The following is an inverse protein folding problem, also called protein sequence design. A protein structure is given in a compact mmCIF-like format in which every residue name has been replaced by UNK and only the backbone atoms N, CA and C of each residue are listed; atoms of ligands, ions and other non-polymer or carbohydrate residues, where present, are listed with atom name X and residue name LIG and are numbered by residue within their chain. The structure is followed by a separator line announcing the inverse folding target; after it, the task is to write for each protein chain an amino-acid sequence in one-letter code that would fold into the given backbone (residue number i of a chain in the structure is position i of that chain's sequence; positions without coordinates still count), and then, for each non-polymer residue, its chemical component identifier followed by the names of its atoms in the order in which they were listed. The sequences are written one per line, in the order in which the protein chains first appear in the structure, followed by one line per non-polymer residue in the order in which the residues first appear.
data_IF_727371163230
#
_entry.id   IF_727371163230
#
_cell.length_a   1.000
_cell.length_b   1.000
_cell.length_c   1.000
_cell.angle_alpha   90.00
_cell.angle_beta   90.00
_cell.angle_gamma   90.00
#
_symmetry.space_group_name_H-M   'P 1'
#
loop_
_entity.id
_entity.type
_entity.pdbx_description
1 polymer ?
#
# COMPACT_ATOMS: atom_id res chain seq x y z
N UNK A 1 -4.48 -9.70 -15.43
CA UNK A 1 -3.91 -10.24 -14.38
C UNK A 1 -4.53 -10.93 -13.06
N UNK A 2 -4.96 -12.02 -12.61
CA UNK A 2 -5.45 -12.12 -11.25
C UNK A 2 -4.77 -11.92 -10.08
N UNK A 3 -4.54 -11.12 -9.40
CA UNK A 3 -3.76 -10.33 -8.12
C UNK A 3 -4.18 -11.47 -6.59
N UNK A 4 -3.51 -11.26 -5.82
CA UNK A 4 -3.16 -12.22 -4.72
C UNK A 4 -2.74 -11.48 -3.68
N UNK A 5 -2.66 -11.02 -2.58
CA UNK A 5 -2.96 -10.71 -1.50
C UNK A 5 -2.89 -11.20 -0.24
N UNK A 6 -2.95 -11.80 0.03
CA UNK A 6 -3.22 -13.09 0.79
C UNK A 6 -3.07 -14.72 0.97
N UNK A 7 -1.98 -14.87 1.69
CA UNK A 7 -1.68 -16.67 1.75
C UNK A 7 -2.80 -17.34 1.74
N UNK A 8 -3.88 -16.84 2.30
CA UNK A 8 -5.19 -17.77 2.37
C UNK A 8 -5.73 -17.83 1.24
N UNK A 9 -5.96 -17.14 0.31
CA UNK A 9 -6.40 -16.91 -0.99
C UNK A 9 -5.45 -17.45 -2.01
N UNK A 10 -4.18 -17.48 -2.05
CA UNK A 10 -3.35 -18.17 -3.16
C UNK A 10 -3.59 -19.03 -2.44
N UNK A 11 -3.39 -19.66 -1.40
CA UNK A 11 -3.40 -21.09 -0.76
C UNK A 11 -4.34 -22.27 -1.47
N UNK A 12 -5.80 -21.21 -1.47
CA UNK A 12 -7.06 -22.01 -1.98
C UNK A 12 -6.65 -22.00 -3.34
N UNK A 13 -5.93 -21.13 -4.41
CA UNK A 13 -6.37 -20.91 -6.00
C UNK A 13 -5.21 -22.03 -6.02
N UNK A 14 -3.96 -22.48 -5.34
CA UNK A 14 -3.09 -23.14 -5.66
C UNK A 14 -3.32 -24.64 -5.74
N UNK A 15 -4.39 -25.10 -6.33
CA UNK A 15 -4.62 -26.86 -6.11
C UNK A 15 -4.34 -27.18 -7.85
N UNK A 16 -3.73 -26.77 -8.66
CA UNK A 16 -3.39 -26.84 -9.64
C UNK A 16 -2.19 -27.10 -10.15
N UNK A 17 -1.31 -28.23 -10.78
CA UNK A 17 0.31 -28.43 -11.01
C UNK A 17 0.65 -27.11 -12.04
N UNK A 18 -0.19 -26.48 -12.75
CA UNK A 18 0.21 -25.25 -13.41
C UNK A 18 -0.21 -23.78 -13.20
N UNK A 19 0.42 -22.86 -12.85
CA UNK A 19 -0.48 -21.75 -12.84
C UNK A 19 0.13 -20.68 -13.68
N UNK A 20 -0.23 -19.79 -14.45
CA UNK A 20 0.12 -18.68 -15.38
C UNK A 20 -0.67 -17.70 -14.87
N UNK A 21 0.21 -16.27 -15.45
CA UNK A 21 -0.74 -14.75 -15.45
C UNK A 21 -1.11 -14.61 -14.24
N UNK A 22 -0.64 -14.74 -12.91
CA UNK A 22 -0.73 -14.32 -11.55
C UNK A 22 0.03 -13.63 -10.53
N UNK A 23 -0.32 -12.29 -10.21
CA UNK A 23 0.51 -11.38 -9.36
C UNK A 23 0.37 -11.74 -8.27
N UNK A 24 0.71 -11.67 -7.26
CA UNK A 24 1.68 -12.05 -6.01
C UNK A 24 2.24 -10.67 -5.15
N UNK A 25 1.55 -10.36 -4.28
CA UNK A 25 2.10 -8.80 -3.93
C UNK A 25 2.10 -9.20 -2.35
N UNK A 26 2.78 -8.59 -1.69
CA UNK A 26 3.85 -8.36 -0.53
C UNK A 26 3.49 -9.60 0.63
N UNK A 27 3.47 -10.95 0.12
CA UNK A 27 3.21 -12.23 0.69
C UNK A 27 4.56 -12.70 1.24
N UNK A 28 4.57 -13.42 2.41
CA UNK A 28 5.23 -14.09 2.95
C UNK A 28 5.57 -15.50 2.45
N UNK A 29 6.04 -15.54 1.17
CA UNK A 29 5.71 -16.78 0.45
C UNK A 29 6.47 -18.17 0.99
N UNK A 30 7.15 -18.19 2.58
CA UNK A 30 7.97 -19.36 2.64
C UNK A 30 6.57 -19.78 3.99
N UNK A 31 5.51 -19.21 3.90
CA UNK A 31 4.58 -20.01 4.73
C UNK A 31 3.74 -21.19 3.91
N UNK A 32 3.86 -21.38 2.86
CA UNK A 32 3.01 -21.98 1.87
C UNK A 32 4.65 -22.80 0.78
N UNK A 33 5.52 -22.32 0.98
CA UNK A 33 7.21 -22.62 0.29
C UNK A 33 6.72 -24.60 -0.52
N UNK A 34 6.68 -25.23 0.48
CA UNK A 34 6.62 -26.55 -0.17
C UNK A 34 5.42 -27.06 -0.99
N UNK A 35 3.97 -26.49 -1.05
CA UNK A 35 3.35 -26.36 -1.78
C UNK A 35 3.39 -25.70 -3.25
N UNK A 36 4.34 -24.64 -3.41
CA UNK A 36 4.31 -23.69 -4.70
C UNK A 36 5.88 -24.39 -4.78
N UNK A 37 6.84 -25.14 -4.72
CA UNK A 37 7.97 -25.85 -5.23
C UNK A 37 7.28 -27.15 -5.90
N UNK A 38 6.13 -27.46 -5.54
CA UNK A 38 5.30 -28.72 -6.78
C UNK A 38 4.69 -28.20 -7.98
N UNK A 39 4.58 -26.75 -7.75
CA UNK A 39 3.97 -26.04 -9.43
C UNK A 39 4.77 -25.60 -10.09
N UNK A 40 4.20 -25.48 -11.05
CA UNK A 40 5.03 -25.27 -12.39
C UNK A 40 4.34 -23.43 -12.69
N UNK A 41 4.81 -22.29 -12.09
CA UNK A 41 4.46 -20.96 -12.54
C UNK A 41 4.99 -20.57 -14.28
N UNK A 42 4.41 -19.73 -14.57
CA UNK A 42 4.70 -19.26 -15.88
C UNK A 42 4.18 -17.87 -16.43
N UNK A 43 4.76 -16.97 -16.36
CA UNK A 43 4.58 -15.49 -17.11
C UNK A 43 3.97 -14.33 -15.91
N UNK A 44 3.85 -15.07 -14.29
CA UNK A 44 3.39 -14.52 -13.12
C UNK A 44 4.53 -13.32 -12.57
N UNK A 45 3.68 -12.61 -11.44
CA UNK A 45 4.32 -11.27 -11.13
C UNK A 45 4.56 -11.64 -9.73
N UNK A 46 5.69 -11.77 -9.10
CA UNK A 46 6.24 -11.62 -7.47
C UNK A 46 6.46 -10.32 -7.50
N UNK A 47 6.02 -9.32 -6.49
CA UNK A 47 6.04 -7.96 -6.14
C UNK A 47 6.21 -7.85 -4.61
N UNK A 48 7.92 -7.96 -4.02
CA UNK A 48 7.68 -7.40 -2.91
C UNK A 48 7.86 -8.76 -1.77
N UNK A 49 7.67 -9.97 -2.62
CA UNK A 49 6.97 -11.11 -1.75
C UNK A 49 8.38 -11.58 -0.67
N UNK A 50 8.32 -11.72 0.09
CA UNK A 50 9.50 -12.57 1.28
C UNK A 50 9.49 -14.47 0.78
N UNK A 51 10.42 -14.93 0.39
CA UNK A 51 10.72 -16.39 0.40
C UNK A 51 11.87 -16.76 0.29
N UNK A 52 12.47 -18.14 0.22
CA UNK A 52 13.68 -18.77 0.27
C UNK A 52 14.48 -18.62 -0.92
N UNK A 53 15.60 -18.82 -1.08
CA UNK A 53 16.72 -18.87 -2.09
C UNK A 53 15.94 -20.27 -2.58
N UNK A 54 15.49 -21.15 -2.64
CA UNK A 54 15.38 -22.04 -3.12
C UNK A 54 13.79 -22.05 -4.29
N UNK A 55 13.05 -21.39 -3.40
CA UNK A 55 11.90 -20.99 -3.91
C UNK A 55 11.73 -20.04 -4.83
N UNK A 56 12.90 -18.90 -4.69
CA UNK A 56 13.48 -17.96 -5.97
C UNK A 56 13.52 -18.68 -6.84
N UNK A 57 15.30 -19.76 -6.95
CA UNK A 57 15.30 -20.34 -7.98
C UNK A 57 14.41 -21.26 -8.66
N UNK A 58 13.07 -21.68 -8.26
CA UNK A 58 12.40 -22.41 -8.82
C UNK A 58 11.51 -21.36 -9.12
N UNK A 59 10.79 -20.01 -8.96
CA UNK A 59 10.49 -18.98 -9.82
C UNK A 59 11.09 -18.19 -10.65
N UNK A 60 12.31 -17.75 -10.79
CA UNK A 60 12.96 -17.09 -11.61
C UNK A 60 12.73 -17.49 -13.20
N UNK A 61 13.06 -18.65 -13.87
CA UNK A 61 12.11 -19.02 -14.89
C UNK A 61 11.40 -18.56 -15.46
N UNK A 62 10.85 -17.58 -16.44
CA UNK A 62 9.75 -17.66 -16.88
C UNK A 62 8.91 -16.67 -15.67
N UNK A 63 9.28 -15.72 -14.91
CA UNK A 63 8.31 -15.28 -14.24
C UNK A 63 9.02 -13.96 -14.11
N UNK A 64 8.59 -13.16 -13.34
CA UNK A 64 8.90 -11.48 -13.27
C UNK A 64 8.97 -11.54 -11.66
N UNK A 65 9.88 -11.11 -11.14
CA UNK A 65 10.45 -10.99 -9.48
C UNK A 65 11.23 -9.46 -9.11
N UNK A 66 10.24 -9.36 -8.59
CA UNK A 66 10.13 -7.76 -7.72
C UNK A 66 11.29 -7.39 -6.66
N UNK A 67 12.31 -6.65 -6.59
CA UNK A 67 12.95 -7.05 -5.16
C UNK A 67 12.57 -6.24 -4.18
N UNK A 68 12.54 -6.28 -3.16
CA UNK A 68 12.34 -5.67 -2.15
C UNK A 68 13.77 -4.38 -1.59
N UNK A 69 13.16 -3.31 -2.10
CA UNK A 69 14.48 -2.31 -1.67
C UNK A 69 15.00 -1.61 -0.38
N UNK A 70 15.68 -1.45 -0.30
CA UNK A 70 16.33 -0.82 0.99
C UNK A 70 16.21 0.49 1.27
N UNK A 71 14.63 1.01 2.12
CA UNK A 71 14.20 1.81 2.07
C UNK A 71 12.87 1.62 3.46
N UNK A 72 12.79 2.92 3.97
CA UNK A 72 11.83 2.82 5.27
C UNK A 72 10.60 2.53 5.16
N UNK A 73 10.01 1.97 3.99
CA UNK A 73 8.82 1.89 3.67
C UNK A 73 8.54 0.59 2.91
N UNK A 74 7.35 0.13 3.30
CA UNK A 74 7.08 -1.31 1.88
C UNK A 74 6.73 -0.42 0.74
N UNK A 75 7.47 -1.13 -0.46
CA UNK A 75 7.30 -0.63 -2.08
C UNK A 75 6.37 -1.07 -2.75
N UNK A 76 5.80 -1.92 -1.96
CA UNK A 76 4.51 -2.59 -2.79
C UNK A 76 3.08 -2.85 -1.45
N UNK A 77 2.61 -1.60 -1.39
CA UNK A 77 2.19 -2.00 0.00
C UNK A 77 0.71 -2.17 -0.81
N UNK A 78 -0.02 -3.16 -0.45
CA UNK A 78 -1.24 -4.55 -0.78
C UNK A 78 -2.27 -3.82 0.55
N UNK A 79 -2.46 -2.34 0.80
CA UNK A 79 -3.71 -1.65 1.41
C UNK A 79 -3.57 -0.27 1.51
N UNK A 80 -4.62 0.81 1.54
CA UNK A 80 -4.08 2.11 2.15
C UNK A 80 -3.99 2.02 3.24
N UNK A 81 -3.37 3.12 3.73
CA UNK A 81 -3.03 3.70 5.05
C UNK A 81 -4.10 4.01 6.10
N UNK A 82 -3.88 3.44 7.35
CA UNK A 82 -4.64 4.11 8.29
C UNK A 82 -4.13 5.08 9.53
N UNK A 83 -4.82 5.59 10.21
CA UNK A 83 -3.96 5.69 11.06
C UNK A 83 -3.37 5.19 12.18
N UNK A 84 -3.85 3.67 12.40
CA UNK A 84 -3.01 2.65 13.32
C UNK A 84 -1.87 2.56 12.26
N UNK A 85 -1.90 2.10 11.07
CA UNK A 85 -0.37 1.86 10.84
C UNK A 85 0.60 2.88 10.71
N UNK A 86 0.21 4.37 10.27
CA UNK A 86 1.24 5.37 10.10
C UNK A 86 1.75 5.85 11.39
N UNK A 87 0.80 5.71 12.48
CA UNK A 87 1.38 6.41 13.81
C UNK A 87 1.28 4.99 14.78
N UNK A 88 1.64 3.78 14.22
CA UNK A 88 2.51 3.14 14.34
C UNK A 88 3.11 3.45 15.81
N UNK A 89 2.85 2.90 17.08
CA UNK A 89 3.99 2.98 18.40
C UNK A 89 3.88 4.71 18.96
N UNK A 90 2.66 5.26 18.37
CA UNK A 90 2.58 6.74 19.14
C UNK A 90 1.92 6.66 19.98
N UNK A 91 2.43 7.69 21.24
CA UNK A 91 1.73 7.80 22.72
C UNK A 91 1.44 9.21 22.97
N UNK A 92 0.46 9.47 23.31
CA UNK A 92 0.15 11.05 23.63
C UNK A 92 0.55 11.56 24.77
N UNK A 93 0.80 10.97 25.68
CA UNK A 93 1.75 11.33 27.62
C UNK A 93 2.99 11.07 26.73
N UNK A 94 3.43 10.30 25.59
CA UNK A 94 5.06 10.68 25.42
C UNK A 94 5.11 11.43 23.56
N UNK A 95 5.20 12.98 23.73
CA UNK A 95 4.55 12.85 22.10
C UNK A 95 5.72 12.75 21.50
N UNK A 96 7.49 13.08 21.59
CA UNK A 96 8.29 12.55 21.07
C UNK A 96 8.25 11.48 20.38
N UNK A 97 7.54 10.15 20.77
CA UNK A 97 7.36 8.83 20.33
C UNK A 97 7.11 9.31 18.71
N UNK A 98 6.45 10.19 18.74
CA UNK A 98 6.17 10.51 16.99
C UNK A 98 7.52 10.39 15.82
N UNK A 99 8.29 10.58 16.69
CA UNK A 99 9.49 10.82 15.70
C UNK A 99 10.05 9.88 15.49
N UNK A 100 9.44 8.55 15.79
CA UNK A 100 9.36 6.99 15.41
C UNK A 100 7.87 6.46 14.52
N UNK A 101 7.34 7.22 14.34
CA UNK A 101 6.18 6.68 13.81
C UNK A 101 6.96 6.47 12.30
N UNK A 102 5.73 5.43 11.81
CA UNK A 102 6.72 4.88 10.44
C UNK A 102 6.47 6.50 9.59
N UNK A 103 4.91 7.00 9.56
CA UNK A 103 5.19 8.89 8.90
C UNK A 103 6.30 9.46 8.72
N UNK A 104 6.40 9.48 10.57
CA UNK A 104 7.87 10.96 10.47
C UNK A 104 9.12 10.03 9.55
N UNK A 105 8.67 8.94 10.12
CA UNK A 105 10.32 8.25 9.65
C UNK A 105 10.70 7.79 8.19
N UNK A 106 9.39 7.95 7.42
CA UNK A 106 9.15 7.72 5.71
C UNK A 106 9.52 9.31 5.12
N UNK A 107 8.38 10.05 6.30
CA UNK A 107 8.73 11.99 5.98
C UNK A 107 10.15 12.13 5.66
N UNK A 108 10.84 12.15 6.59
CA UNK A 108 12.40 12.51 6.98
C UNK A 108 13.38 11.62 5.83
N UNK A 109 13.14 10.55 5.55
CA UNK A 109 13.75 9.77 4.31
C UNK A 109 13.49 10.59 3.29
N UNK A 110 12.23 10.81 3.09
CA UNK A 110 11.64 11.18 1.60
C UNK A 110 12.38 12.56 1.70
N UNK A 111 12.62 13.65 2.56
CA UNK A 111 13.03 14.76 2.31
C UNK A 111 14.77 14.68 2.39
N UNK A 112 15.20 13.98 3.09
CA UNK A 112 16.57 13.13 2.13
C UNK A 112 16.97 12.99 0.95
N UNK A 113 16.07 12.36 0.39
CA UNK A 113 16.38 11.48 -0.51
C UNK A 113 15.64 12.59 -1.73
N UNK A 114 15.22 13.60 -1.67
CA UNK A 114 14.79 15.10 -2.59
C UNK A 114 15.78 15.50 -2.71
N UNK A 115 17.46 16.03 -1.91
CA UNK A 115 18.71 16.30 -1.97
C UNK A 115 19.50 15.21 -2.54
N UNK A 116 19.48 14.45 -3.33
CA UNK A 116 20.73 13.39 -4.07
C UNK A 116 19.70 12.77 -4.93
N UNK A 117 18.57 12.28 -5.10
CA UNK A 117 17.81 11.74 -6.12
C UNK A 117 18.25 10.76 -6.69
N UNK A 118 18.58 9.80 -5.73
CA UNK A 118 19.33 8.51 -6.13
C UNK A 118 18.35 7.36 -6.90
N UNK A 119 18.35 6.96 -8.66
CA UNK A 119 17.77 5.91 -8.76
C UNK A 119 17.11 4.94 -8.21
N UNK A 120 17.86 4.32 -7.29
CA UNK A 120 16.84 3.68 -6.02
C UNK A 120 15.84 4.33 -5.19
N UNK A 121 16.32 5.48 -5.03
CA UNK A 121 15.23 6.00 -4.23
C UNK A 121 14.53 6.44 -4.94
N UNK A 122 14.36 6.90 -6.22
CA UNK A 122 12.88 7.26 -6.77
C UNK A 122 12.00 6.18 -7.67
N UNK A 123 13.37 4.70 -7.95
CA UNK A 123 12.28 3.71 -8.59
C UNK A 123 11.60 3.36 -7.05
N UNK A 124 11.87 3.03 -5.82
CA UNK A 124 11.23 2.84 -4.38
C UNK A 124 10.14 3.82 -4.57
N UNK A 125 10.09 5.02 -4.42
CA UNK A 125 9.16 6.26 -4.20
C UNK A 125 7.89 5.60 -5.56
N UNK A 126 8.34 5.18 -6.71
CA UNK A 126 7.43 5.17 -7.96
C UNK A 126 6.41 3.62 -7.56
N UNK A 127 7.13 2.82 -7.35
CA UNK A 127 6.89 1.12 -6.91
C UNK A 127 5.59 1.77 -5.80
N UNK A 128 6.01 2.35 -4.66
CA UNK A 128 4.83 2.35 -3.63
C UNK A 128 3.74 3.42 -4.25
N UNK A 129 4.32 4.12 -5.02
CA UNK A 129 2.93 4.73 -5.51
C UNK A 129 1.88 3.88 -6.38
N UNK A 130 2.43 3.34 -7.35
CA UNK A 130 1.46 2.53 -8.05
C UNK A 130 0.86 1.37 -7.27
N UNK A 131 1.38 0.77 -6.59
CA UNK A 131 0.88 0.03 -5.48
C UNK A 131 -0.19 0.84 -4.81
N UNK A 132 -0.16 2.22 -4.17
CA UNK A 132 -1.40 2.90 -3.31
C UNK A 132 -2.24 3.49 -3.90
N UNK A 133 -2.03 3.71 -5.59
CA UNK A 133 -2.96 3.91 -6.21
C UNK A 133 -3.96 2.66 -6.92
N UNK A 134 -3.34 1.36 -7.31
CA UNK A 134 -3.68 0.31 -7.29
C UNK A 134 -4.56 0.23 -6.80
N UNK A 135 -4.26 0.16 -4.84
CA UNK A 135 -5.11 0.14 -3.92
C UNK A 135 -6.44 0.91 -3.58
N UNK A 136 -5.90 2.20 -4.06
CA UNK A 136 -6.66 3.28 -4.29
C UNK A 136 -7.83 3.24 -4.91
N UNK A 137 -8.16 2.55 -6.49
CA UNK A 137 -8.62 2.26 -7.15
C UNK A 137 -9.33 1.14 -6.58
N UNK A 138 -9.62 0.08 -6.73
CA UNK A 138 -9.84 -1.14 -5.90
C UNK A 138 -10.63 -0.46 -4.81
N UNK A 139 -10.23 0.06 -3.81
CA UNK A 139 -11.20 0.95 -2.78
C UNK A 139 -12.10 1.28 -2.74
N UNK A 140 -11.87 2.79 -3.69
CA UNK A 140 -13.37 3.50 -4.22
C UNK A 140 -14.32 2.69 -5.18
N UNK A 141 -13.64 1.66 -6.16
CA UNK A 141 -14.60 0.86 -6.73
C UNK A 141 -15.51 0.18 -6.08
N UNK A 142 -15.64 -0.31 -4.91
CA UNK A 142 -16.33 -0.47 -4.07
C UNK A 142 -17.81 0.34 -3.59
N UNK A 143 -17.41 1.53 -3.95
CA UNK A 143 -18.19 2.37 -3.65
C UNK A 143 -20.09 2.97 -5.60
N UNK A 144 -20.44 3.24 -4.98
CA UNK A 144 -21.01 4.01 -6.22
C UNK A 144 -20.64 5.34 -6.41
N UNK A 145 -20.21 5.33 -7.51
CA UNK A 145 -19.20 6.76 -8.54
C UNK A 145 -19.80 7.75 -7.84
N UNK A 146 -21.72 7.53 -8.05
CA UNK A 146 -22.01 9.37 -7.68
C UNK A 146 -21.94 9.78 -6.22
N UNK A 147 -21.77 8.83 -5.30
CA UNK A 147 -20.92 8.48 -3.68
C UNK A 147 -20.07 8.95 -3.44
N UNK A 148 -18.95 9.45 -4.07
CA UNK A 148 -17.56 9.70 -4.23
C UNK A 148 -17.89 11.23 -4.50
N UNK A 149 -17.42 12.18 -3.60
CA UNK A 149 -17.26 13.27 -3.31
C UNK A 149 -16.18 13.62 -2.60
N UNK A 150 -15.22 15.15 -3.39
CA UNK A 150 -13.94 15.77 -3.23
C UNK A 150 -14.59 16.70 -2.08
N UNK A 151 -13.52 17.59 -1.34
CA UNK A 151 -14.48 19.00 -1.38
C UNK A 151 -13.16 19.87 -1.01
N UNK A 152 -12.66 19.93 -2.29
CA UNK A 152 -11.41 21.00 -2.47
C UNK A 152 -11.63 22.38 -1.66
N UNK A 153 -10.27 22.98 -1.29
CA UNK A 153 -10.22 24.10 -0.25
C UNK A 153 -8.58 24.27 -0.16
N UNK A 154 -7.89 25.50 0.01
CA UNK A 154 -6.58 25.73 -0.22
C UNK A 154 -6.55 25.31 1.71
N UNK A 155 -4.80 25.07 1.93
CA UNK A 155 -4.28 24.52 2.99
C UNK A 155 -3.92 25.87 4.01
N UNK A 156 -4.59 26.54 4.04
CA UNK A 156 -4.56 28.06 4.96
C UNK A 156 -5.46 28.42 5.84
N UNK A 157 -6.76 27.67 5.89
CA UNK A 157 -7.49 27.78 6.68
C UNK A 157 -7.39 27.53 7.95
N UNK A 158 -6.97 28.26 9.30
CA UNK A 158 -7.01 27.60 10.81
C UNK A 158 -8.16 26.97 10.87
N UNK A 159 -8.60 25.62 12.48
CA UNK A 159 -9.25 25.43 12.56
C UNK A 159 -10.21 26.07 13.41
N UNK A 160 -9.68 27.10 13.33
CA UNK A 160 -10.95 28.01 14.59
C UNK A 160 -11.60 28.97 13.43
N UNK A 161 -11.41 29.24 12.14
CA UNK A 161 -12.27 29.86 11.18
C UNK A 161 -13.73 29.26 11.22
N UNK A 162 -14.25 29.89 10.98
CA UNK A 162 -15.83 29.34 10.60
C UNK A 162 -16.18 28.50 9.40
N UNK A 163 -14.87 28.87 8.05
CA UNK A 163 -14.63 28.08 7.28
C UNK A 163 -14.84 26.71 7.36
N UNK A 164 -13.93 26.48 8.55
CA UNK A 164 -13.76 25.26 8.73
C UNK A 164 -14.57 24.29 9.64
N UNK A 165 -15.06 25.07 9.96
CA UNK A 165 -16.27 24.13 10.73
C UNK A 165 -17.26 23.92 10.12
N UNK A 166 -17.40 24.83 8.83
CA UNK A 166 -18.17 24.75 8.12
C UNK A 166 -18.21 23.35 6.94
N UNK A 167 -16.89 22.79 6.59
CA UNK A 167 -16.27 21.86 6.01
C UNK A 167 -16.72 20.65 6.84
N UNK A 168 -15.85 20.34 8.03
CA UNK A 168 -16.47 19.82 8.91
C UNK A 168 -17.69 18.83 8.99
N UNK A 169 -18.70 19.69 9.31
CA UNK A 169 -20.16 19.61 9.30
C UNK A 169 -20.61 19.15 7.91
N UNK A 170 -20.25 20.00 6.51
CA UNK A 170 -20.69 19.42 5.88
C UNK A 170 -20.39 18.04 5.47
N UNK A 171 -18.85 17.74 5.64
CA UNK A 171 -18.48 16.50 5.50
C UNK A 171 -19.08 15.17 6.31
N UNK A 172 -19.40 15.43 7.52
CA UNK A 172 -20.17 14.66 8.37
C UNK A 172 -21.50 14.34 7.77
N UNK A 173 -22.18 15.49 7.67
CA UNK A 173 -23.73 15.14 6.80
C UNK A 173 -23.65 14.39 5.71
N UNK A 174 -22.63 14.45 5.02
CA UNK A 174 -22.20 13.62 3.67
C UNK A 174 -22.19 12.32 4.26
N UNK A 175 -21.30 11.91 4.98
CA UNK A 175 -20.63 10.73 5.44
C UNK A 175 -21.79 9.78 6.15
N UNK A 176 -22.61 10.40 7.11
CA UNK A 176 -23.79 10.01 7.27
C UNK A 176 -25.08 9.83 6.51
N UNK A 177 -25.03 10.43 4.96
CA UNK A 177 -25.64 9.52 4.00
C UNK A 177 -25.46 8.66 3.18
N UNK A 178 -24.12 7.98 3.11
CA UNK A 178 -23.68 7.22 2.47
C UNK A 178 -22.10 7.64 1.89
N UNK A 179 -22.25 9.14 1.65
CA UNK A 179 -21.03 9.50 0.55
C UNK A 179 -19.69 8.87 1.44
N UNK A 180 -18.80 8.68 0.49
CA UNK A 180 -17.45 8.48 0.81
C UNK A 180 -16.43 10.26 0.25
N UNK A 181 -16.47 10.45 1.64
CA UNK A 181 -15.16 11.75 1.37
C UNK A 181 -14.31 11.84 1.36
N UNK A 182 -13.45 12.56 0.37
CA UNK A 182 -12.45 12.73 -0.62
C UNK A 182 -11.55 14.07 -0.17
N UNK A 183 -10.37 13.99 0.11
CA UNK A 183 -9.73 15.43 0.03
C UNK A 183 -7.99 14.94 -0.38
N UNK A 184 -7.90 16.35 -0.47
CA UNK A 184 -5.92 16.04 -1.21
C UNK A 184 -5.24 15.91 0.01
N UNK A 185 -5.19 15.62 1.26
CA UNK A 185 -4.85 14.84 2.38
C UNK A 185 -3.66 16.54 2.97
N UNK A 186 -4.28 18.03 2.83
CA UNK A 186 -3.81 19.07 3.19
C UNK A 186 -4.41 19.54 4.32
#
# INVERSE_FOLDING_TARGET
MKQFESITELKRFLTVPYVEEIAVQSLRLTEIEPLMLNIRFSRCLFLGCSMSDDLLHHLLPGNFIFPLLDVPFNTYPSRLYDTDSLYAGFNRHKPKTYLKTPDKVVYDYYRESRKNLSIKDTLAQRLHDHSITDSLHEYIASFDERKLVAIMGGHGILRTEHIYRQVVLLSKSLTEQGYLMLSGGG
#
